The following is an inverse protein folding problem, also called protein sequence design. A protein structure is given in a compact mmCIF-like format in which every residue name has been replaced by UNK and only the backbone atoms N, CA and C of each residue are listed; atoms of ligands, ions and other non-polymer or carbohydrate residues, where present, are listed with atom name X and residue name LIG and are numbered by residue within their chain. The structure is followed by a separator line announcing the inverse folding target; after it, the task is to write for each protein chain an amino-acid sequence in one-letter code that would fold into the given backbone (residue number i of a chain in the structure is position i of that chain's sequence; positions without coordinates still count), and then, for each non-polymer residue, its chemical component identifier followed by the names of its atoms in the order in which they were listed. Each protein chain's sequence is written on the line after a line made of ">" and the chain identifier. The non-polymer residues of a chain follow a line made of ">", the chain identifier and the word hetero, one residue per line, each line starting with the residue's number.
data_IF_543025344254
#
_entry.id   IF_543025344254
#
_cell.length_a   1.000
_cell.length_b   1.000
_cell.length_c   1.000
_cell.angle_alpha   90.00
_cell.angle_beta   90.00
_cell.angle_gamma   90.00
#
_symmetry.space_group_name_H-M   'P 1'
#
loop_
_entity.id
_entity.type
_entity.pdbx_description
1 polymer ?
#
# COMPACT_ATOMS: atom_id res chain seq x y z
N UNK A 1 6.41 -57.37 38.34
CA UNK A 1 5.87 -56.46 39.15
C UNK A 1 6.40 -55.14 38.63
N UNK A 2 7.17 -55.24 37.46
CA UNK A 2 8.04 -53.77 36.78
C UNK A 2 7.10 -53.37 35.18
N UNK A 3 6.51 -54.28 35.08
CA UNK A 3 5.43 -54.29 33.57
C UNK A 3 4.44 -53.56 33.86
N UNK A 4 3.93 -52.88 35.08
CA UNK A 4 2.70 -52.90 35.78
C UNK A 4 2.84 -50.87 35.21
N UNK A 5 3.81 -50.36 36.05
CA UNK A 5 4.43 -49.22 35.79
C UNK A 5 3.61 -48.00 34.77
N UNK A 6 4.51 -48.71 33.42
CA UNK A 6 3.94 -47.74 31.78
C UNK A 6 2.38 -47.58 31.94
N UNK A 7 1.78 -48.63 31.95
CA UNK A 7 0.30 -49.35 31.69
C UNK A 7 -0.34 -47.66 33.07
N UNK A 8 -0.48 -47.40 33.83
CA UNK A 8 -0.67 -46.47 34.77
C UNK A 8 -0.10 -45.38 34.28
N UNK A 9 0.95 -45.03 33.84
CA UNK A 9 1.26 -43.70 33.29
C UNK A 9 0.68 -43.35 31.90
N UNK A 10 0.68 -44.67 31.08
CA UNK A 10 -0.65 -44.28 29.73
C UNK A 10 -1.74 -43.80 30.43
N UNK A 11 -2.48 -44.79 31.32
CA UNK A 11 -4.05 -44.46 31.95
C UNK A 11 -4.35 -43.12 32.37
N UNK A 12 -2.85 -42.20 33.06
CA UNK A 12 -2.78 -40.93 33.83
C UNK A 12 -2.87 -40.55 32.80
N UNK A 13 -2.68 -40.28 31.36
CA UNK A 13 -2.18 -39.09 30.29
C UNK A 13 -3.75 -38.88 29.83
N UNK A 14 -4.47 -39.98 29.66
CA UNK A 14 -5.82 -40.22 29.09
C UNK A 14 -7.05 -39.06 30.00
N UNK A 15 -6.52 -38.83 31.58
CA UNK A 15 -7.11 -37.60 31.91
C UNK A 15 -7.63 -36.60 31.28
N UNK A 16 -8.25 -37.24 29.84
CA UNK A 16 -8.46 -35.46 29.13
C UNK A 16 -8.34 -34.48 30.03
N UNK A 17 -8.39 -33.01 29.81
CA UNK A 17 -8.56 -31.71 30.22
C UNK A 17 -10.54 -31.80 30.12
N UNK A 18 -11.18 -31.94 31.51
CA UNK A 18 -12.28 -31.19 31.42
C UNK A 18 -12.06 -30.03 30.61
N UNK A 19 -13.00 -29.58 29.18
CA UNK A 19 -13.40 -28.14 28.64
C UNK A 19 -14.54 -27.57 29.92
N UNK A 20 -13.59 -27.21 31.16
CA UNK A 20 -14.66 -25.74 31.63
C UNK A 20 -14.99 -25.10 30.63
N UNK A 21 -16.64 -25.35 30.57
CA UNK A 21 -17.79 -24.74 29.92
C UNK A 21 -17.46 -23.24 30.75
N UNK A 22 -17.05 -22.37 29.95
CA UNK A 22 -16.97 -20.94 30.47
C UNK A 22 -18.66 -20.07 29.88
N UNK A 23 -18.72 -19.86 31.24
CA UNK A 23 -20.15 -19.17 31.27
C UNK A 23 -20.05 -18.08 30.33
N UNK A 24 -21.30 -17.87 29.66
CA UNK A 24 -21.54 -16.87 29.01
C UNK A 24 -21.88 -15.60 29.45
N UNK A 25 -21.01 -14.23 29.17
CA UNK A 25 -21.01 -12.91 29.77
C UNK A 25 -22.49 -12.59 29.71
N UNK A 26 -22.74 -11.26 31.25
CA UNK A 26 -24.51 -10.88 30.53
C UNK A 26 -24.20 -10.01 29.69
N UNK A 27 -23.00 -9.38 28.68
CA UNK A 27 -22.75 -8.30 27.77
C UNK A 27 -21.88 -8.80 27.12
N UNK A 28 -22.23 -10.10 26.31
CA UNK A 28 -21.32 -10.94 25.37
C UNK A 28 -21.55 -9.49 23.86
N UNK A 29 -20.45 -9.53 23.54
CA UNK A 29 -20.26 -9.24 22.24
C UNK A 29 -20.92 -10.00 21.32
N UNK A 30 -21.57 -9.64 19.77
CA UNK A 30 -22.05 -10.24 19.07
C UNK A 30 -20.74 -10.71 18.30
N UNK A 31 -21.20 -12.45 17.70
CA UNK A 31 -20.31 -12.55 17.13
C UNK A 31 -19.17 -12.18 16.13
N UNK A 32 -20.39 -11.55 14.92
CA UNK A 32 -20.00 -10.74 14.00
C UNK A 32 -19.39 -9.52 14.27
N UNK A 33 -19.57 -8.91 15.44
CA UNK A 33 -18.89 -7.78 16.35
C UNK A 33 -18.07 -8.15 16.35
N UNK A 34 -17.41 -9.25 17.33
CA UNK A 34 -16.28 -9.68 17.74
C UNK A 34 -15.25 -9.50 16.53
N UNK A 35 -15.60 -10.63 15.27
CA UNK A 35 -15.10 -10.50 14.33
C UNK A 35 -14.57 -9.13 13.47
N UNK A 36 -15.41 -7.83 13.50
CA UNK A 36 -14.93 -7.05 13.05
C UNK A 36 -14.26 -6.69 13.74
N UNK A 37 -14.31 -6.27 15.24
CA UNK A 37 -13.18 -6.20 16.70
C UNK A 37 -11.87 -6.45 16.13
N UNK A 38 -11.24 -7.85 15.65
CA UNK A 38 -10.64 -8.69 15.69
C UNK A 38 -9.94 -8.36 14.71
N UNK A 39 -10.45 -7.92 13.38
CA UNK A 39 -9.99 -7.51 12.06
C UNK A 39 -9.41 -6.32 12.14
N UNK A 40 -10.33 -4.94 13.06
CA UNK A 40 -9.73 -3.96 13.38
C UNK A 40 -8.52 -3.67 14.20
N UNK A 41 -8.77 -4.81 15.20
CA UNK A 41 -7.19 -4.70 15.75
C UNK A 41 -6.63 -5.24 14.80
N UNK A 42 -6.24 -6.14 14.56
CA UNK A 42 -5.44 -6.72 13.29
C UNK A 42 -4.79 -5.52 12.65
N UNK A 43 -5.42 -5.07 12.10
CA UNK A 43 -5.30 -4.05 10.86
C UNK A 43 -4.16 -2.51 11.53
N UNK A 44 -4.94 -2.40 12.77
CA UNK A 44 -4.77 -1.53 13.39
C UNK A 44 -2.71 -1.89 14.17
N UNK A 45 -2.57 -2.81 14.75
CA UNK A 45 -1.75 -3.37 14.74
C UNK A 45 -0.46 -3.78 13.65
N UNK A 46 -0.92 -3.93 12.64
CA UNK A 46 -0.22 -3.97 11.27
C UNK A 46 0.11 -2.38 10.68
N UNK A 47 -0.49 -1.31 10.84
CA UNK A 47 -0.74 0.00 10.70
C UNK A 47 0.72 0.77 11.62
N UNK A 48 0.58 0.30 12.91
CA UNK A 48 1.42 0.71 14.18
C UNK A 48 2.96 0.18 13.97
N UNK A 49 3.36 -1.09 13.45
CA UNK A 49 4.43 -1.62 12.84
C UNK A 49 4.90 -0.57 11.50
N UNK A 50 4.23 -0.69 10.27
CA UNK A 50 4.19 0.00 9.04
C UNK A 50 4.76 1.95 9.43
N UNK A 51 3.97 2.28 10.35
CA UNK A 51 4.21 3.82 10.60
C UNK A 51 3.92 4.60 12.14
N UNK A 52 5.14 3.86 12.96
CA UNK A 52 4.67 4.31 14.62
C UNK A 52 4.61 5.24 14.46
N UNK A 53 5.05 6.61 13.41
CA UNK A 53 4.62 7.86 14.33
C UNK A 53 3.27 8.78 13.82
N UNK A 54 2.66 7.93 13.59
CA UNK A 54 1.30 8.18 13.32
C UNK A 54 0.17 7.76 14.52
N UNK A 55 1.10 6.71 14.94
CA UNK A 55 0.41 6.05 16.04
C UNK A 55 0.93 7.17 17.22
N UNK A 56 2.12 7.90 17.42
CA UNK A 56 2.71 8.80 18.49
C UNK A 56 1.73 10.08 18.11
N UNK A 57 1.20 10.52 17.17
CA UNK A 57 0.34 11.21 17.33
C UNK A 57 -0.71 10.88 17.48
N UNK A 58 -1.30 10.13 17.65
CA UNK A 58 -2.67 9.22 18.22
C UNK A 58 -2.65 9.36 19.49
N UNK A 59 -3.23 10.38 20.37
CA UNK A 59 -2.55 10.05 22.05
C UNK A 59 -3.42 9.19 22.14
N UNK A 60 -4.02 8.22 21.38
CA UNK A 60 -5.04 6.67 22.21
C UNK A 60 -4.03 5.98 21.90
N UNK A 61 -4.15 5.30 22.91
CA UNK A 61 -3.72 3.58 22.69
C UNK A 61 -5.12 2.95 21.17
N UNK A 62 -4.40 2.24 20.33
CA UNK A 62 -5.33 0.92 19.36
C UNK A 62 -6.35 0.60 20.48
N UNK A 63 -6.46 0.06 21.29
CA UNK A 63 -7.53 -0.20 22.08
C UNK A 63 -8.74 0.31 22.49
N UNK A 64 -8.02 1.62 23.17
CA UNK A 64 -8.79 2.69 23.45
C UNK A 64 -9.83 3.30 21.81
N UNK A 65 -9.27 3.35 20.99
CA UNK A 65 -9.84 3.80 19.53
C UNK A 65 -11.03 2.57 19.64
N UNK A 66 -10.56 1.35 19.87
CA UNK A 66 -11.33 0.25 19.24
C UNK A 66 -12.56 0.42 20.45
N UNK A 67 -12.61 0.38 21.21
CA UNK A 67 -13.62 0.35 22.66
C UNK A 67 -14.30 1.89 22.55
N UNK A 68 -14.33 2.91 22.05
CA UNK A 68 -14.28 4.19 21.47
C UNK A 68 -15.69 3.70 20.41
N UNK A 69 -14.80 2.90 19.39
CA UNK A 69 -15.49 2.80 18.03
C UNK A 69 -16.73 1.68 18.39
N UNK A 70 -16.48 0.82 18.84
CA UNK A 70 -18.18 -0.74 18.90
C UNK A 70 -18.67 0.01 20.42
N UNK A 71 -18.41 1.23 21.02
CA UNK A 71 -18.92 1.82 22.18
C UNK A 71 -18.77 0.38 23.68
N UNK A 72 -17.48 -0.35 23.20
CA UNK A 72 -17.68 -1.21 24.43
C UNK A 72 -16.63 -0.98 25.45
N UNK A 73 -16.40 -1.31 26.65
CA UNK A 73 -15.11 -1.16 27.77
C UNK A 73 -14.48 -2.67 27.65
N UNK A 74 -13.14 -2.21 28.25
CA UNK A 74 -12.33 -3.63 28.08
C UNK A 74 -12.89 -4.91 28.64
N UNK A 75 -13.46 -4.37 30.10
CA UNK A 75 -13.76 -5.88 30.89
C UNK A 75 -14.86 -6.28 29.43
N UNK A 76 -15.75 -5.95 29.00
CA UNK A 76 -16.58 -6.82 27.86
C UNK A 76 -16.14 -6.89 26.94
N UNK A 77 -14.94 -6.71 26.62
CA UNK A 77 -14.47 -7.13 25.04
C UNK A 77 -12.92 -8.36 26.20
N UNK A 78 -12.86 -8.40 27.24
CA UNK A 78 -11.92 -9.68 27.85
C UNK A 78 -12.40 -10.52 27.92
N UNK A 79 -14.10 -10.60 28.62
CA UNK A 79 -15.11 -11.63 29.00
C UNK A 79 -15.75 -12.46 27.38
N UNK A 80 -15.95 -11.35 26.55
CA UNK A 80 -16.03 -11.74 25.44
C UNK A 80 -15.04 -12.84 24.59
N UNK A 81 -14.20 -12.14 24.69
CA UNK A 81 -12.86 -12.79 24.20
C UNK A 81 -12.74 -14.24 24.67
N UNK A 82 -12.59 -14.51 26.42
CA UNK A 82 -12.52 -15.47 26.73
C UNK A 82 -13.67 -16.39 26.58
N UNK A 83 -14.93 -15.92 26.56
CA UNK A 83 -15.57 -17.20 26.27
C UNK A 83 -15.82 -17.41 24.65
N UNK A 84 -15.45 -16.67 23.88
CA UNK A 84 -15.16 -17.40 22.71
C UNK A 84 -14.01 -18.19 22.61
N UNK A 85 -12.81 -17.78 22.59
CA UNK A 85 -11.74 -18.58 23.07
C UNK A 85 -11.70 -20.17 23.77
N UNK A 86 -12.71 -19.95 24.68
CA UNK A 86 -13.46 -21.37 25.51
C UNK A 86 -14.11 -22.70 24.18
N UNK A 87 -14.14 -22.08 23.04
CA UNK A 87 -14.38 -22.65 21.97
C UNK A 87 -13.22 -22.65 20.99
N UNK A 88 -12.16 -23.63 21.23
CA UNK A 88 -11.22 -23.39 20.42
C UNK A 88 -11.64 -23.51 18.86
N UNK A 89 -12.32 -24.48 18.40
CA UNK A 89 -13.23 -24.36 16.81
C UNK A 89 -13.85 -23.35 15.94
N UNK A 90 -14.93 -22.53 16.76
CA UNK A 90 -15.34 -21.44 16.96
C UNK A 90 -14.47 -19.72 16.81
N UNK A 91 -13.26 -20.33 17.75
CA UNK A 91 -12.60 -19.01 17.82
C UNK A 91 -11.81 -19.29 16.69
N UNK A 92 -11.01 -20.10 16.14
CA UNK A 92 -10.29 -20.33 14.72
C UNK A 92 -11.02 -20.19 13.57
N UNK A 93 -12.64 -20.25 13.37
CA UNK A 93 -13.58 -19.94 12.45
C UNK A 93 -13.36 -18.58 12.53
N UNK A 94 -13.81 -17.44 13.47
CA UNK A 94 -13.49 -16.42 13.87
C UNK A 94 -12.28 -15.40 13.18
N UNK A 95 -10.70 -16.48 13.48
CA UNK A 95 -9.46 -15.62 13.00
C UNK A 95 -9.17 -16.19 11.22
N UNK A 96 -10.05 -16.94 10.78
CA UNK A 96 -10.37 -17.37 9.48
C UNK A 96 -11.12 -16.34 8.85
N UNK A 97 -11.83 -16.12 9.60
CA UNK A 97 -12.93 -14.77 8.65
C UNK A 97 -12.20 -13.55 8.62
N UNK A 98 -11.61 -13.09 9.78
CA UNK A 98 -10.29 -12.20 10.05
C UNK A 98 -9.30 -12.10 8.35
N UNK A 99 -8.76 -13.49 8.92
CA UNK A 99 -7.41 -13.50 8.07
C UNK A 99 -7.83 -13.47 6.37
N UNK A 100 -9.27 -14.06 5.84
CA UNK A 100 -9.89 -14.17 4.46
C UNK A 100 -9.87 -12.67 4.15
N UNK A 101 -10.83 -12.05 5.00
CA UNK A 101 -11.25 -10.08 5.30
C UNK A 101 -9.75 -9.43 4.55
N UNK A 102 -8.86 -9.55 5.62
CA UNK A 102 -7.67 -8.71 5.43
C UNK A 102 -6.68 -9.10 4.22
N UNK A 103 -6.61 -10.22 3.53
CA UNK A 103 -6.22 -11.10 2.07
C UNK A 103 -6.44 -10.29 1.25
N UNK A 104 -8.45 -10.83 1.64
CA UNK A 104 -8.94 -9.74 0.23
C UNK A 104 -8.75 -8.36 -0.63
N UNK A 105 -8.73 -7.63 0.69
CA UNK A 105 -8.37 -5.93 1.35
C UNK A 105 -6.76 -5.37 0.42
N UNK A 106 -6.27 -6.81 0.93
CA UNK A 106 -4.63 -6.87 0.72
C UNK A 106 -4.45 -6.93 -1.18
N UNK A 107 -4.99 -7.73 -1.71
CA UNK A 107 -4.98 -7.89 -3.04
C UNK A 107 -5.70 -7.01 -3.53
N UNK A 108 -7.12 -6.36 -2.86
CA UNK A 108 -7.58 -5.19 -3.64
C UNK A 108 -6.94 -3.82 -4.01
N UNK A 109 -6.37 -3.60 -2.84
CA UNK A 109 -5.39 -2.62 -2.41
C UNK A 109 -4.19 -2.42 -3.84
N UNK A 110 -3.32 -3.55 -3.75
CA UNK A 110 -2.46 -3.87 -4.55
C UNK A 110 -2.72 -3.98 -6.27
N UNK A 111 -4.12 -4.31 -6.87
CA UNK A 111 -4.74 -3.77 -7.81
C UNK A 111 -4.83 -2.38 -7.85
N UNK A 112 -4.91 -1.76 -6.91
CA UNK A 112 -5.39 -0.17 -7.37
C UNK A 112 -4.08 0.37 -7.39
N UNK A 113 -3.05 0.18 -6.76
CA UNK A 113 -1.66 0.67 -6.64
C UNK A 113 -1.09 0.47 -7.80
N UNK A 114 -1.26 -0.84 -8.41
CA UNK A 114 -0.63 -1.40 -9.90
C UNK A 114 -1.71 -0.19 -11.19
N UNK A 115 -2.69 -0.30 -10.62
CA UNK A 115 -3.25 0.62 -11.69
C UNK A 115 -3.20 1.58 -11.68
N UNK A 116 -3.36 2.65 -10.16
CA UNK A 116 -2.57 4.12 -10.53
C UNK A 116 -0.92 4.23 -10.92
N UNK A 117 -0.08 3.11 -10.73
CA UNK A 117 0.93 3.42 -11.12
C UNK A 117 1.05 3.28 -12.90
N UNK A 118 0.51 2.78 -13.37
CA UNK A 118 -0.11 2.44 -15.05
C UNK A 118 -0.28 4.10 -15.21
N UNK A 119 -0.99 4.31 -14.55
CA UNK A 119 -1.87 5.86 -15.50
C UNK A 119 -1.25 6.89 -14.90
N UNK A 120 -0.24 7.09 -14.01
CA UNK A 120 1.04 8.15 -14.00
C UNK A 120 2.13 7.39 -14.95
N UNK A 121 2.25 6.22 -15.50
CA UNK A 121 3.69 6.13 -16.33
C UNK A 121 2.62 6.50 -17.80
N UNK A 122 1.93 6.19 -18.45
CA UNK A 122 0.50 6.56 -19.07
C UNK A 122 0.80 7.90 -19.15
N UNK A 123 0.68 9.33 -18.48
CA UNK A 123 1.22 10.02 -18.35
C UNK A 123 2.23 11.05 -18.75
N UNK A 124 2.86 10.27 -18.01
CA UNK A 124 4.63 10.22 -17.98
C UNK A 124 4.84 10.62 -19.57
N UNK A 125 4.59 9.52 -20.47
CA UNK A 125 4.48 8.77 -21.85
C UNK A 125 3.81 10.01 -22.49
N UNK A 126 2.61 10.61 -22.48
CA UNK A 126 2.12 11.30 -22.60
C UNK A 126 2.60 12.63 -22.90
N UNK A 127 3.30 12.80 -21.82
CA UNK A 127 3.83 14.78 -21.70
C UNK A 127 5.17 13.91 -22.63
N UNK A 128 6.13 12.95 -22.55
CA UNK A 128 7.01 12.96 -22.98
C UNK A 128 6.61 13.27 -24.77
N UNK A 129 6.14 12.53 -25.28
CA UNK A 129 5.47 13.03 -26.71
C UNK A 129 4.59 14.11 -27.01
N UNK A 130 4.32 14.65 -25.90
CA UNK A 130 3.18 16.07 -26.24
C UNK A 130 5.05 17.03 -26.45
N UNK A 131 5.88 16.96 -25.48
CA UNK A 131 7.46 17.62 -25.55
C UNK A 131 7.86 17.60 -26.80
N UNK A 132 8.58 16.14 -26.89
CA UNK A 132 9.02 15.86 -28.29
C UNK A 132 8.42 16.70 -29.56
N UNK A 133 6.99 16.42 -29.90
CA UNK A 133 6.26 17.07 -30.72
C UNK A 133 6.22 18.85 -30.72
N UNK A 134 6.23 19.86 -29.81
CA UNK A 134 6.58 20.67 -29.78
C UNK A 134 7.89 21.03 -30.14
N UNK A 135 8.84 20.53 -29.68
CA UNK A 135 10.17 20.76 -30.34
C UNK A 135 10.05 20.40 -31.90
N UNK A 136 9.72 19.02 -32.15
CA UNK A 136 9.54 19.28 -33.79
C UNK A 136 9.46 20.51 -34.50
N UNK A 137 8.35 20.75 -34.32
CA UNK A 137 7.29 22.36 -34.53
C UNK A 137 8.09 22.99 -34.38
N UNK A 138 8.56 23.38 -33.01
CA UNK A 138 9.39 24.36 -33.14
C UNK A 138 11.31 24.44 -34.25
N UNK A 139 11.53 23.33 -34.14
CA UNK A 139 12.56 23.38 -35.47
C UNK A 139 11.79 23.56 -36.72
N UNK A 140 10.55 23.04 -36.87
CA UNK A 140 10.12 23.03 -38.17
C UNK A 140 9.75 24.90 -38.46
N UNK A 141 9.20 25.15 -37.57
CA UNK A 141 9.64 27.14 -37.57
C UNK A 141 10.59 27.93 -37.45
N UNK A 142 11.97 27.17 -36.99
CA UNK A 142 12.82 27.93 -36.75
C UNK A 142 13.38 27.69 -38.36
N UNK A 143 13.10 26.64 -39.02
CA UNK A 143 13.89 26.55 -40.45
C UNK A 143 12.94 27.33 -41.54
N UNK A 144 11.33 27.89 -41.66
CA UNK A 144 10.86 28.20 -42.24
C UNK A 144 11.44 29.68 -42.01
N UNK A 145 11.81 30.38 -40.98
CA UNK A 145 11.88 31.39 -40.42
C UNK A 145 13.21 31.58 -41.23
N UNK A 146 14.27 30.75 -41.14
CA UNK A 146 16.08 31.10 -42.14
C UNK A 146 15.90 30.95 -43.17
N UNK A 147 14.83 30.46 -43.64
CA UNK A 147 14.53 30.49 -45.35
C UNK A 147 14.16 31.11 -45.36
N UNK A 148 13.49 32.29 -45.13
CA UNK A 148 12.51 33.10 -45.41
C UNK A 148 13.96 34.26 -45.27
N UNK A 149 14.39 34.22 -44.45
CA UNK A 149 15.40 35.46 -44.00
C UNK A 149 16.44 35.34 -45.05
N UNK A 150 17.11 33.73 -45.39
CA UNK A 150 18.19 33.46 -45.83
C UNK A 150 17.65 34.22 -47.93
N UNK A 151 16.42 34.30 -48.25
CA UNK A 151 15.87 34.58 -49.49
C UNK A 151 16.33 36.72 -48.93
N UNK A 152 16.28 37.44 -48.21
CA UNK A 152 16.82 38.66 -48.01
C UNK A 152 17.59 38.74 -47.84
N UNK A 153 18.53 38.57 -47.00
CA UNK A 153 20.47 38.49 -46.86
C UNK A 153 21.62 37.78 -47.44
N UNK A 154 21.90 37.94 -48.38
CA UNK A 154 22.91 36.95 -48.78
C UNK A 154 24.40 37.09 -48.15
N UNK A 155 23.98 37.06 -46.97
CA UNK A 155 25.27 36.68 -45.95
C UNK A 155 25.00 34.86 -45.47
N UNK A 156 26.34 34.09 -46.05
CA UNK A 156 26.13 32.82 -45.48
C UNK A 156 26.41 32.35 -44.10
N UNK A 157 27.29 33.01 -43.38
CA UNK A 157 27.85 33.30 -42.22
C UNK A 157 27.09 33.23 -41.00
N UNK A 158 26.20 34.36 -41.04
CA UNK A 158 25.56 34.62 -39.75
C UNK A 158 24.44 34.29 -39.83
N UNK A 159 23.93 33.15 -40.71
CA UNK A 159 22.88 32.45 -40.66
C UNK A 159 23.06 30.97 -40.06
N UNK A 160 24.40 30.40 -40.05
CA UNK A 160 24.63 29.33 -39.42
C UNK A 160 25.35 29.23 -38.05
N UNK A 161 25.70 30.43 -37.61
CA UNK A 161 25.85 30.68 -36.06
C UNK A 161 24.47 30.85 -35.66
N UNK A 162 23.03 31.49 -36.08
CA UNK A 162 22.41 31.59 -35.16
C UNK A 162 21.35 30.24 -35.12
N UNK A 163 21.50 29.65 -35.97
CA UNK A 163 20.79 28.05 -36.42
C UNK A 163 21.36 27.24 -35.42
N UNK A 164 22.88 27.58 -35.60
CA UNK A 164 23.34 26.33 -34.31
C UNK A 164 23.39 26.52 -32.91
N UNK A 165 22.99 27.78 -32.53
CA UNK A 165 22.92 28.37 -31.18
C UNK A 165 21.40 28.10 -30.67
N UNK A 166 20.30 28.28 -31.78
CA UNK A 166 18.95 28.20 -31.28
C UNK A 166 18.75 26.67 -31.14
N UNK A 167 19.08 25.75 -31.71
CA UNK A 167 18.85 24.42 -31.98
C UNK A 167 19.90 23.83 -30.59
N UNK A 168 20.44 24.35 -30.50
CA UNK A 168 21.48 23.80 -28.97
C UNK A 168 20.52 24.31 -28.05
N UNK A 169 20.35 25.34 -27.34
CA UNK A 169 19.60 26.10 -26.46
C UNK A 169 18.10 25.21 -26.44
N UNK A 170 17.49 25.06 -27.49
CA UNK A 170 16.50 24.04 -27.48
C UNK A 170 16.13 22.52 -27.00
N UNK A 171 17.27 21.72 -27.55
CA UNK A 171 17.78 20.47 -27.36
C UNK A 171 17.78 20.38 -26.37
N UNK A 172 18.80 21.50 -25.43
CA UNK A 172 19.56 20.95 -23.87
C UNK A 172 18.62 21.24 -23.02
N UNK A 173 17.26 22.41 -23.39
CA UNK A 173 16.36 22.53 -22.35
C UNK A 173 15.44 21.46 -22.11
N UNK A 174 14.95 20.59 -23.45
CA UNK A 174 13.93 19.70 -23.36
C UNK A 174 14.78 18.06 -22.97
N UNK A 175 16.66 17.99 -23.00
CA UNK A 175 17.01 16.59 -22.90
C UNK A 175 16.97 17.18 -21.27
N UNK A 176 16.83 18.21 -20.44
CA UNK A 176 16.50 18.58 -18.91
C UNK A 176 15.57 17.74 -18.42
N UNK A 177 14.21 17.86 -19.11
CA UNK A 177 12.81 17.99 -18.76
C UNK A 177 12.48 16.42 -19.30
N UNK A 178 12.93 15.49 -20.03
CA UNK A 178 12.55 14.24 -20.71
C UNK A 178 13.88 13.46 -19.16
N UNK A 179 15.09 14.30 -19.09
CA UNK A 179 15.64 13.72 -17.99
C UNK A 179 14.90 13.34 -16.46
N UNK A 180 14.37 14.88 -15.97
CA UNK A 180 13.33 15.06 -14.76
C UNK A 180 12.43 13.89 -14.93
N UNK A 181 11.89 13.73 -16.24
CA UNK A 181 10.88 12.80 -16.08
C UNK A 181 10.66 11.33 -16.17
N UNK A 182 12.34 11.17 -16.51
CA UNK A 182 12.54 9.47 -16.49
C UNK A 182 13.33 9.22 -15.17
N UNK A 183 13.69 10.41 -14.34
CA UNK A 183 14.15 10.28 -12.63
C UNK A 183 12.45 9.49 -12.24
N UNK A 184 11.03 10.63 -12.50
CA UNK A 184 10.55 10.47 -11.67
C UNK A 184 9.92 8.87 -11.77
N UNK A 185 9.47 8.55 -13.44
CA UNK A 185 9.36 6.97 -13.71
C UNK A 185 10.15 5.80 -13.21
N UNK A 186 11.20 6.13 -12.84
CA UNK A 186 12.27 5.21 -12.02
C UNK A 186 12.11 5.06 -10.84
N UNK A 187 11.68 6.16 -10.00
CA UNK A 187 11.45 6.21 -8.89
C UNK A 187 9.75 5.61 -8.42
N UNK A 188 9.03 5.81 -9.32
CA UNK A 188 7.96 4.84 -9.09
C UNK A 188 8.10 3.56 -9.56
N UNK A 189 9.15 3.14 -10.05
CA UNK A 189 9.22 1.69 -10.47
C UNK A 189 9.74 0.86 -9.36
N UNK A 190 10.93 1.95 -8.75
CA UNK A 190 11.25 0.99 -7.62
C UNK A 190 10.42 1.31 -6.14
N UNK A 191 10.04 2.26 -5.80
CA UNK A 191 8.42 1.79 -4.97
C UNK A 191 7.53 0.59 -5.24
N UNK A 192 7.52 0.43 -6.00
CA UNK A 192 6.86 -0.96 -6.42
C UNK A 192 7.36 -2.04 -6.12
N UNK A 193 9.06 -2.06 -6.24
CA UNK A 193 9.57 -3.45 -6.43
C UNK A 193 9.73 -3.38 -4.55
N UNK A 194 9.45 -2.59 -3.32
CA UNK A 194 9.88 -2.42 -2.49
C UNK A 194 8.87 -3.24 -2.00
N UNK A 195 7.65 -2.89 -2.15
CA UNK A 195 6.14 -3.84 -1.81
C UNK A 195 6.12 -5.21 -1.88
#
# INVERSE_FOLDING_TARGET
>A
MKKILPFFIVLFILVGCKKELVKEPKRLIEREEMVNIMYDLSLLEAMKVDNPSLFDSLKNSPNQYIFKKYKIDSIQFVQSNIYYASDSKEYQKMFEKVKVRLEKEKIQLASLQKAEAKKEILKAKNKKKLLEKKQSDSIKRVHIEVSKTKKKLSKKEVSDSIKKAKTKAAKAKMTREIDSLKRIVAEQKRRQQIK
#
